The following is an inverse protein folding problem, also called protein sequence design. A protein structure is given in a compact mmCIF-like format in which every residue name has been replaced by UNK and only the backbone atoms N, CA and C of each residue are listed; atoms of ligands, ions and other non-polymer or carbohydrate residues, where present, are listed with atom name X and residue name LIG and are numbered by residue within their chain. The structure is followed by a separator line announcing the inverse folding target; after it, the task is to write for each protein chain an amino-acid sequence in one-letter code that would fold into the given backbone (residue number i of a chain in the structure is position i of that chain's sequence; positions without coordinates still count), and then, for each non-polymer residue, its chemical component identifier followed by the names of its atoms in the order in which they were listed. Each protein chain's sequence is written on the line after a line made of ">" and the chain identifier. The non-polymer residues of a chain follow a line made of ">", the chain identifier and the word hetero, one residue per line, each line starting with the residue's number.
data_IF_944913264324
#
_entry.id   IF_944913264324
#
_cell.length_a   1.000
_cell.length_b   1.000
_cell.length_c   1.000
_cell.angle_alpha   90.00
_cell.angle_beta   90.00
_cell.angle_gamma   90.00
#
_symmetry.space_group_name_H-M   'P 1'
#
loop_
_entity.id
_entity.type
_entity.pdbx_description
1 polymer ?
#
# COMPACT_ATOMS: atom_id res chain seq x y z
N UNK A 1 -2.73 -3.65 -7.14
CA UNK A 1 -2.97 -2.93 -8.27
C UNK A 1 -3.28 -3.19 -9.04
N UNK A 2 -2.36 -4.41 -10.24
CA UNK A 2 -2.54 -4.77 -11.20
C UNK A 2 -3.59 -5.67 -11.28
N UNK A 3 -4.65 -6.23 -10.15
CA UNK A 3 -5.78 -7.14 -10.28
C UNK A 3 -7.03 -6.91 -10.00
N UNK A 4 -7.22 -5.48 -10.13
CA UNK A 4 -8.24 -4.93 -10.20
C UNK A 4 -9.13 -4.59 -11.59
N UNK A 5 -10.44 -4.47 -11.48
CA UNK A 5 -10.95 -4.17 -13.04
C UNK A 5 -11.06 -2.81 -13.07
N UNK A 6 -10.67 -1.29 -11.85
CA UNK A 6 -10.93 -0.35 -12.02
C UNK A 6 -10.31 0.62 -13.24
N UNK A 7 -10.83 0.90 -13.50
CA UNK A 7 -10.17 2.31 -14.90
C UNK A 7 -9.68 3.00 -14.30
N UNK A 8 -8.15 2.69 -14.80
CA UNK A 8 -7.51 3.91 -14.22
C UNK A 8 -6.06 3.64 -15.03
N UNK A 9 -4.75 4.79 -15.17
CA UNK A 9 -3.80 4.51 -15.80
C UNK A 9 -2.86 4.13 -14.75
N UNK A 10 -1.67 2.69 -14.79
CA UNK A 10 -1.34 2.63 -13.78
C UNK A 10 0.35 2.91 -13.88
N UNK A 11 0.50 3.99 -14.88
CA UNK A 11 1.89 4.85 -15.17
C UNK A 11 1.36 6.11 -14.77
N UNK A 12 0.04 6.48 -14.06
CA UNK A 12 -0.46 7.89 -13.52
C UNK A 12 -0.62 7.06 -11.88
N UNK A 13 -0.39 6.53 -11.44
CA UNK A 13 -0.56 6.46 -10.01
C UNK A 13 0.61 6.81 -9.40
N UNK A 14 -0.01 7.55 -8.49
CA UNK A 14 1.12 8.40 -6.45
C UNK A 14 0.52 7.29 -5.59
N UNK A 15 1.79 7.13 -5.35
CA UNK A 15 1.32 6.29 -3.60
C UNK A 15 2.72 7.10 -2.49
N UNK A 16 2.04 7.33 -1.60
CA UNK A 16 2.32 8.04 -0.41
C UNK A 16 2.42 6.73 1.14
N UNK A 17 3.71 6.70 1.47
CA UNK A 17 3.97 5.65 2.63
C UNK A 17 3.84 6.55 3.97
N UNK A 18 3.33 6.39 4.93
CA UNK A 18 3.41 7.51 6.15
C UNK A 18 3.99 9.15 5.66
N UNK A 19 3.27 9.09 4.60
CA UNK A 19 3.26 10.73 4.22
C UNK A 19 4.40 11.06 3.24
N UNK A 20 5.21 10.15 3.11
CA UNK A 20 6.29 9.67 2.15
C UNK A 20 5.89 9.91 1.00
N UNK A 21 6.02 10.66 -0.10
CA UNK A 21 5.68 10.27 -1.66
C UNK A 21 6.70 9.09 -2.36
N UNK A 22 6.49 8.05 -1.84
CA UNK A 22 7.56 6.84 -2.64
C UNK A 22 7.29 6.75 -4.35
N UNK A 23 6.27 6.96 -4.62
CA UNK A 23 5.94 6.72 -6.22
C UNK A 23 5.06 8.05 -6.69
N UNK A 24 5.43 8.57 -7.44
CA UNK A 24 4.61 9.43 -8.68
C UNK A 24 4.73 9.37 -9.86
N UNK A 25 3.59 9.60 -10.49
CA UNK A 25 3.50 9.38 -12.28
C UNK A 25 4.16 7.46 -12.48
N UNK A 26 3.92 6.81 -11.68
CA UNK A 26 4.42 5.21 -11.91
C UNK A 26 5.64 5.09 -11.82
N UNK A 27 6.29 6.24 -11.31
CA UNK A 27 7.77 6.02 -11.15
C UNK A 27 8.34 6.62 -9.70
N UNK A 28 9.08 5.49 -9.37
CA UNK A 28 10.01 6.21 -7.92
C UNK A 28 10.32 7.61 -7.69
N UNK A 29 9.82 8.14 -6.93
CA UNK A 29 10.00 9.25 -6.26
C UNK A 29 10.96 9.69 -5.02
N UNK A 30 10.31 9.68 -3.47
CA UNK A 30 11.45 10.22 -2.35
C UNK A 30 12.24 8.53 -2.10
N UNK A 31 13.09 8.61 -1.53
CA UNK A 31 13.62 7.36 -1.19
C UNK A 31 12.49 6.85 -0.12
N UNK A 32 13.01 5.40 -0.53
CA UNK A 32 12.19 4.92 0.70
C UNK A 32 12.77 4.84 2.42
N UNK A 33 13.91 4.80 2.41
CA UNK A 33 14.51 5.05 3.50
C UNK A 33 14.12 6.37 4.44
N UNK A 34 13.38 7.41 3.91
CA UNK A 34 12.62 8.02 4.39
C UNK A 34 11.34 7.80 5.06
N UNK A 35 11.02 6.62 4.63
CA UNK A 35 10.11 6.03 5.35
C UNK A 35 10.10 5.37 6.77
N UNK A 36 9.30 6.53 7.87
CA UNK A 36 9.60 5.64 9.46
C UNK A 36 8.32 4.78 9.37
N UNK A 37 8.44 3.29 9.64
CA UNK A 37 7.90 2.40 9.83
C UNK A 37 7.86 1.94 11.25
N UNK A 38 8.55 2.45 12.29
CA UNK A 38 8.68 2.14 13.35
C UNK A 38 7.57 2.34 14.21
N UNK A 39 6.26 3.25 13.88
CA UNK A 39 5.14 3.14 14.59
C UNK A 39 3.96 2.17 14.33
N UNK A 40 3.57 2.01 15.22
CA UNK A 40 2.40 0.73 14.74
C UNK A 40 1.71 1.21 14.10
N UNK A 41 1.18 2.23 13.88
CA UNK A 41 0.32 3.11 12.26
C UNK A 41 0.74 2.85 11.11
N UNK A 42 0.58 2.38 9.88
CA UNK A 42 0.49 2.83 8.44
C UNK A 42 0.05 2.91 7.77
N UNK A 43 -0.06 4.04 7.35
CA UNK A 43 -0.85 5.08 5.98
C UNK A 43 -0.14 4.75 4.91
N UNK A 44 -1.16 3.66 3.54
CA UNK A 44 -0.79 3.78 2.59
C UNK A 44 -1.33 4.47 1.40
N UNK A 45 -1.25 5.92 1.05
CA UNK A 45 -2.15 6.75 0.76
C UNK A 45 -1.97 6.38 -0.97
N UNK A 46 -3.16 6.29 -1.71
CA UNK A 46 -2.81 5.47 -3.42
C UNK A 46 -3.44 6.72 -3.76
N UNK A 47 -3.46 7.46 -5.00
CA UNK A 47 -3.98 7.58 -5.27
C UNK A 47 -4.07 7.69 -7.40
N UNK A 48 -5.01 7.42 -7.30
CA UNK A 48 -5.22 6.76 -8.95
C UNK A 48 -5.51 7.73 -10.31
N UNK A 49 -4.96 8.97 -9.75
CA UNK A 49 -5.91 10.02 -11.26
C UNK A 49 -7.21 9.68 -11.74
N UNK A 50 -7.97 9.10 -11.68
CA UNK A 50 -9.53 8.51 -12.26
C UNK A 50 -10.49 9.03 -11.87
N UNK A 51 -10.71 10.52 -10.79
CA UNK A 51 -11.83 10.79 -10.27
C UNK A 51 -11.66 11.37 -8.66
N UNK A 52 -12.98 11.41 -8.25
CA UNK A 52 -13.03 11.85 -7.09
C UNK A 52 -13.15 10.91 -5.76
N UNK A 53 -13.69 9.73 -6.54
CA UNK A 53 -13.81 8.40 -5.56
C UNK A 53 -12.60 7.73 -4.69
N UNK A 54 -13.13 8.04 -3.40
CA UNK A 54 -12.36 7.03 -2.40
C UNK A 54 -12.88 6.24 -1.77
N UNK A 55 -11.67 5.46 -1.09
CA UNK A 55 -12.15 4.37 -0.33
C UNK A 55 -10.89 4.25 0.73
N UNK A 56 -11.28 3.64 1.85
CA UNK A 56 -10.66 3.32 2.90
C UNK A 56 -10.65 1.74 3.34
N UNK A 57 -9.64 1.21 3.59
CA UNK A 57 -9.14 -0.29 4.04
C UNK A 57 -8.33 -0.51 5.27
N UNK A 58 -8.72 -0.91 6.38
CA UNK A 58 -8.20 -0.74 7.00
C UNK A 58 -7.35 -2.72 7.07
N UNK A 59 -6.14 -2.81 6.91
CA UNK A 59 -5.50 -3.77 7.38
C UNK A 59 -4.41 -4.24 8.59
N UNK A 60 -3.77 -5.61 8.82
CA UNK A 60 -2.61 -5.48 9.33
C UNK A 60 -1.77 -6.18 8.55
N UNK A 61 -0.34 -6.37 9.13
CA UNK A 61 0.69 -6.68 8.34
C UNK A 61 0.99 -8.37 8.38
N UNK A 62 1.39 -9.13 7.73
CA UNK A 62 1.79 -10.11 8.08
C UNK A 62 2.87 -10.68 8.47
N UNK A 63 3.27 -10.72 10.26
CA UNK A 63 4.12 -11.28 10.58
C UNK A 63 4.52 -12.91 10.51
N UNK A 64 6.04 -13.31 10.81
CA UNK A 64 6.60 -14.84 11.13
C UNK A 64 5.27 -15.64 12.44
N UNK A 65 4.78 -14.87 13.28
CA UNK A 65 3.97 -15.08 14.17
C UNK A 65 2.35 -15.74 13.54
N UNK A 66 1.94 -14.86 12.46
CA UNK A 66 0.73 -15.39 11.85
C UNK A 66 1.11 -16.34 11.01
N UNK A 67 2.33 -16.74 10.35
CA UNK A 67 2.37 -17.97 9.65
C UNK A 67 2.37 -18.99 10.03
N UNK A 68 3.12 -19.40 11.72
CA UNK A 68 3.21 -20.18 12.79
C UNK A 68 1.65 -20.72 12.95
N UNK A 69 0.37 -19.72 13.88
CA UNK A 69 -0.39 -20.13 13.97
C UNK A 69 -1.47 -20.60 13.04
N UNK A 70 -1.82 -19.92 11.59
CA UNK A 70 -2.20 -20.83 10.05
C UNK A 70 -1.54 -21.93 9.92
N UNK A 71 -0.21 -22.02 10.35
CA UNK A 71 0.07 -23.42 9.51
C UNK A 71 0.32 -24.91 10.12
N UNK A 72 -0.75 -24.74 11.42
CA UNK A 72 -1.20 -25.64 12.62
C UNK A 72 -2.50 -25.99 11.89
N UNK A 73 -3.41 -25.85 11.00
CA UNK A 73 -4.56 -26.28 10.61
C UNK A 73 -4.60 -26.53 9.17
N UNK A 74 -3.86 -27.41 8.28
CA UNK A 74 -4.65 -28.20 7.48
C UNK A 74 -5.79 -29.04 7.60
N UNK A 75 -6.97 -28.49 8.06
CA UNK A 75 -8.15 -28.78 7.96
C UNK A 75 -9.02 -27.87 7.24
#
# INVERSE_FOLDING_TARGET
>A
MGTTDAQFDPYGIDVAMNGVQVCRAGESHESRDLVDLTPRGVSVDIDLHAGDATATIWTNDLTHDYVHENSAYSS
#
